data_IF_795925253817
#
_entry.id   IF_795925253817
#
_cell.length_a   1.000
_cell.length_b   1.000
_cell.length_c   1.000
_cell.angle_alpha   90.00
_cell.angle_beta   90.00
_cell.angle_gamma   90.00
#
_symmetry.space_group_name_H-M   'P 1'
#
loop_
_entity.id
_entity.type
_entity.pdbx_description
1 polymer ?
#
# COMPACT_ATOMS: atom_id res chain seq x y z
N UNK A 1 -20.24 0.81 -5.26
CA UNK A 1 -19.71 2.04 -4.55
C UNK A 1 -18.56 2.04 -3.94
N UNK A 2 -17.76 3.38 -4.09
CA UNK A 2 -16.83 3.47 -3.84
C UNK A 2 -16.52 4.15 -2.47
N UNK A 3 -15.26 3.20 -1.65
CA UNK A 3 -15.27 3.31 -0.39
C UNK A 3 -13.59 3.29 -0.41
N UNK A 4 -12.77 4.25 0.60
CA UNK A 4 -11.14 4.07 0.75
C UNK A 4 -11.31 4.16 2.47
N UNK A 5 -10.73 3.29 2.63
CA UNK A 5 -10.36 3.23 4.24
C UNK A 5 -8.97 2.93 3.97
N UNK A 6 -8.25 3.49 4.98
CA UNK A 6 -6.61 3.68 5.46
C UNK A 6 -6.37 3.34 6.59
N UNK A 7 -5.41 2.31 7.42
CA UNK A 7 -5.29 1.45 7.72
C UNK A 7 -4.15 2.08 8.51
N UNK A 8 -3.37 2.78 9.58
CA UNK A 8 -2.08 3.24 10.05
C UNK A 8 -2.07 2.24 11.59
N UNK A 9 -0.57 2.41 11.50
CA UNK A 9 0.23 2.00 12.51
C UNK A 9 1.47 1.68 12.57
N UNK A 10 2.08 1.59 14.07
CA UNK A 10 3.90 1.30 13.92
C UNK A 10 4.00 0.04 13.19
N UNK A 11 5.23 -0.33 12.62
CA UNK A 11 5.72 -1.60 12.69
C UNK A 11 5.28 -2.43 13.22
N UNK A 12 5.13 -4.03 12.89
CA UNK A 12 4.23 -5.40 13.57
C UNK A 12 3.26 -4.73 14.65
N UNK A 13 2.31 -4.00 14.39
CA UNK A 13 0.61 -3.69 15.02
C UNK A 13 -0.24 -4.67 14.66
N UNK A 14 -0.38 -5.56 13.55
CA UNK A 14 -1.08 -6.01 13.23
C UNK A 14 -2.11 -5.70 12.02
N UNK A 15 -1.62 -4.45 11.43
CA UNK A 15 -2.55 -3.89 10.46
C UNK A 15 -2.55 -4.51 9.45
N UNK A 16 -2.02 -5.71 9.14
CA UNK A 16 -2.08 -6.49 8.11
C UNK A 16 -3.60 -7.40 7.58
N UNK A 17 -3.50 -8.17 9.47
CA UNK A 17 -4.54 -9.03 9.93
C UNK A 17 -5.37 -8.08 10.02
N UNK A 18 -5.75 -7.30 10.58
CA UNK A 18 -6.81 -6.41 10.61
C UNK A 18 -7.58 -6.27 9.13
N UNK A 19 -6.47 -5.76 8.32
CA UNK A 19 -7.08 -5.63 7.22
C UNK A 19 -7.53 -6.34 6.20
N UNK A 20 -6.86 -7.86 6.72
CA UNK A 20 -7.79 -8.74 6.07
C UNK A 20 -8.86 -9.41 6.67
N UNK A 21 -9.07 -9.23 8.16
CA UNK A 21 -9.82 -9.10 8.36
C UNK A 21 -11.61 -8.53 8.08
N UNK A 22 -11.32 -7.11 7.97
CA UNK A 22 -12.02 -6.00 7.37
C UNK A 22 -12.41 -6.48 6.06
N UNK A 23 -11.76 -6.68 4.99
CA UNK A 23 -12.06 -7.27 4.18
C UNK A 23 -12.95 -8.54 3.67
N UNK A 24 -12.78 -9.47 4.48
CA UNK A 24 -13.04 -10.43 5.04
C UNK A 24 -14.94 -10.33 5.36
N UNK A 25 -15.36 -9.18 6.05
CA UNK A 25 -16.17 -8.46 7.00
C UNK A 25 -17.12 -7.87 5.47
N UNK A 26 -16.22 -7.29 4.21
CA UNK A 26 -17.00 -6.89 3.52
C UNK A 26 -17.22 -7.61 2.07
N UNK A 27 -16.40 -8.71 2.22
CA UNK A 27 -16.73 -9.70 0.33
C UNK A 27 -16.61 -10.98 0.99
N UNK A 28 -16.76 -12.04 0.23
CA UNK A 28 -16.36 -13.36 0.06
C UNK A 28 -15.07 -13.57 -0.90
N UNK A 29 -15.29 -12.57 -1.70
CA UNK A 29 -14.25 -13.05 -2.38
C UNK A 29 -13.24 -11.71 -2.45
N UNK A 30 -12.20 -11.70 -1.70
CA UNK A 30 -11.38 -10.10 -1.63
C UNK A 30 -9.92 -10.34 -2.74
N UNK A 31 -9.28 -9.08 -2.67
CA UNK A 31 -8.33 -9.25 -3.46
C UNK A 31 -7.35 -8.39 -2.40
N UNK A 32 -6.25 -9.14 -2.83
CA UNK A 32 -5.01 -8.60 -2.20
C UNK A 32 -3.91 -8.06 -3.03
N UNK A 33 -3.36 -6.83 -3.04
CA UNK A 33 -2.84 -6.11 -3.67
C UNK A 33 -1.07 -5.64 -2.83
N UNK A 34 0.19 -6.80 -3.08
CA UNK A 34 1.34 -6.42 -2.37
C UNK A 34 1.93 -5.28 -3.42
N UNK A 35 2.67 -4.51 -2.94
CA UNK A 35 3.54 -3.78 -3.63
C UNK A 35 4.60 -4.14 -3.39
N UNK A 36 5.23 -5.05 -2.40
CA UNK A 36 7.21 -5.04 -2.31
C UNK A 36 7.38 -5.75 -3.71
N UNK A 37 8.42 -5.15 -3.53
CA UNK A 37 9.69 -5.75 -4.50
C UNK A 37 10.18 -7.28 -4.56
N UNK A 38 9.87 -7.98 -5.37
CA UNK A 38 10.47 -9.20 -5.02
C UNK A 38 12.43 -9.38 -5.16
N UNK A 39 12.90 -9.53 -4.23
CA UNK A 39 14.66 -9.42 -4.94
C UNK A 39 14.84 -10.51 -5.18
N UNK A 40 14.78 -11.49 -4.61
CA UNK A 40 15.63 -12.83 -4.59
C UNK A 40 14.34 -14.14 -4.80
N UNK A 41 15.12 -15.16 -4.27
CA UNK A 41 13.98 -16.55 -4.07
C UNK A 41 13.60 -17.10 -2.87
N UNK A 42 13.85 -16.04 -2.02
CA UNK A 42 13.92 -16.69 -0.32
C UNK A 42 12.88 -15.60 -0.05
N UNK A 43 13.00 -14.63 -0.48
CA UNK A 43 11.49 -13.36 -0.13
C UNK A 43 10.51 -13.82 -1.17
N UNK A 44 10.97 -14.57 -2.71
CA UNK A 44 9.98 -15.27 -3.36
C UNK A 44 8.89 -16.09 -2.61
N UNK A 45 9.84 -17.04 -2.11
CA UNK A 45 9.48 -18.11 -1.52
C UNK A 45 8.62 -17.47 -0.26
N UNK A 46 8.62 -16.37 0.50
CA UNK A 46 8.52 -16.17 1.86
C UNK A 46 6.64 -15.21 0.99
N UNK A 47 6.59 -14.59 0.19
CA UNK A 47 5.49 -14.23 -0.22
C UNK A 47 4.53 -15.15 -0.52
N UNK A 48 4.57 -16.39 -1.35
CA UNK A 48 4.43 -17.41 -1.84
C UNK A 48 3.16 -18.57 -0.08
N UNK A 49 4.23 -18.18 0.92
CA UNK A 49 4.24 -18.50 1.90
C UNK A 49 2.47 -17.85 2.38
N UNK A 50 2.98 -16.54 2.27
CA UNK A 50 1.66 -15.59 2.63
C UNK A 50 0.74 -15.61 2.40
N UNK A 51 0.35 -15.81 0.66
CA UNK A 51 -0.48 -16.12 -0.05
C UNK A 51 -1.45 -17.76 0.28
N UNK A 52 -0.72 -18.43 0.54
CA UNK A 52 -1.34 -20.03 0.91
C UNK A 52 -1.43 -19.59 2.36
N UNK A 53 -1.44 -18.75 2.90
CA UNK A 53 -1.71 -19.06 4.34
C UNK A 53 -2.63 -17.84 4.29
N UNK A 54 -3.34 -16.71 3.55
CA UNK A 54 -4.44 -15.92 3.31
C UNK A 54 -5.84 -17.29 2.97
N UNK A 55 -5.57 -18.32 2.12
CA UNK A 55 -6.55 -19.10 1.70
C UNK A 55 -6.80 -18.42 0.17
N UNK A 56 -8.00 -19.86 -0.23
CA UNK A 56 -7.90 -20.01 -1.59
C UNK A 56 -9.06 -18.51 -1.88
N UNK A 57 -9.57 -18.19 -1.23
CA UNK A 57 -10.63 -16.88 -1.40
C UNK A 57 -9.99 -15.74 -2.51
N UNK A 58 -9.20 -16.10 -2.00
CA UNK A 58 -8.76 -14.48 -2.17
C UNK A 58 -7.81 -14.06 -3.33
N UNK A 59 -8.06 -13.57 -4.22
CA UNK A 59 -6.88 -13.33 -5.56
C UNK A 59 -6.06 -12.33 -4.81
N UNK A 60 -4.79 -12.78 -5.69
CA UNK A 60 -3.29 -12.28 -5.26
C UNK A 60 -2.72 -11.22 -6.37
N UNK A 61 -2.69 -10.01 -6.33
CA UNK A 61 -1.44 -9.17 -7.44
C UNK A 61 -0.89 -8.72 -6.85
N UNK A 62 0.54 -8.68 -7.72
CA UNK A 62 1.82 -8.37 -7.50
C UNK A 62 2.18 -7.09 -8.23
N UNK A 63 2.03 -5.72 -7.64
CA UNK A 63 2.63 -5.09 -8.47
C UNK A 63 3.29 -3.67 -7.50
N UNK A 64 4.54 -3.41 -8.49
CA UNK A 64 5.23 -2.34 -7.16
C UNK A 64 4.55 -0.99 -7.45
N UNK A 65 4.38 -0.62 -8.41
CA UNK A 65 3.88 0.85 -8.74
C UNK A 65 2.48 1.14 -9.70
N UNK A 66 2.43 0.63 -10.46
CA UNK A 66 1.30 1.32 -11.06
C UNK A 66 -0.15 0.12 -11.01
N UNK A 67 -0.69 1.03 -10.11
CA UNK A 67 -1.90 0.17 -9.29
C UNK A 67 -3.31 0.22 -10.45
N UNK A 68 -3.08 1.19 -10.97
CA UNK A 68 -4.16 2.03 -12.24
C UNK A 68 -4.18 0.96 -12.97
N UNK A 69 -3.18 -0.19 -13.32
CA UNK A 69 -3.09 -1.08 -14.56
C UNK A 69 -4.19 -2.28 -13.83
N UNK A 70 -4.07 -2.54 -13.30
CA UNK A 70 -5.56 -3.65 -12.41
C UNK A 70 -7.02 -3.40 -12.45
N UNK A 71 -7.85 -4.09 -12.42
CA UNK A 71 -9.35 -3.70 -12.82
C UNK A 71 -9.63 -4.29 -11.17
N UNK A 72 -9.62 -3.76 -10.63
CA UNK A 72 -10.68 -4.25 -9.29
C UNK A 72 -12.28 -3.50 -9.20
N UNK A 73 -12.74 -3.02 -10.24
CA UNK A 73 -13.87 -2.73 -10.22
C UNK A 73 -15.17 -3.97 -9.14
N UNK A 74 -15.82 -3.14 -8.56
CA UNK A 74 -16.72 -4.21 -7.80
C UNK A 74 -15.91 -5.08 -6.60
N UNK A 75 -15.11 -5.01 -6.66
CA UNK A 75 -14.49 -5.42 -5.45
C UNK A 75 -14.03 -5.11 -4.25
N UNK A 76 -13.13 -5.88 -3.24
CA UNK A 76 -12.79 -5.07 -2.32
C UNK A 76 -11.30 -5.89 -2.43
N UNK A 77 -10.08 -4.50 -2.00
CA UNK A 77 -8.81 -4.84 -2.65
C UNK A 77 -8.52 -4.15 -1.34
N UNK A 78 -7.03 -5.20 -0.81
CA UNK A 78 -6.35 -4.67 0.29
C UNK A 78 -4.90 -4.33 -0.51
N UNK A 79 -4.07 -3.16 -0.08
CA UNK A 79 -3.23 -2.90 -1.19
C UNK A 79 -2.16 -2.86 0.14
N UNK A 80 -1.38 -3.66 0.56
CA UNK A 80 -0.08 -3.76 1.09
C UNK A 80 1.26 -3.66 0.79
N UNK A 81 1.86 -2.46 0.84
CA UNK A 81 1.71 -1.49 1.56
C UNK A 81 2.29 -0.20 0.91
N UNK A 82 1.68 0.95 1.50
CA UNK A 82 1.32 2.61 1.16
C UNK A 82 3.66 2.82 1.14
N UNK A 83 3.72 2.08 2.49
CA UNK A 83 5.42 2.77 2.60
C UNK A 83 5.81 1.81 1.51
N UNK A 84 5.99 0.66 1.30
CA UNK A 84 6.70 -0.20 -0.15
C UNK A 84 6.24 0.18 -1.73
N UNK A 85 4.97 0.87 -1.68
CA UNK A 85 4.64 1.50 -3.05
C UNK A 85 5.73 2.99 -3.17
N UNK A 86 5.78 3.66 -1.68
CA UNK A 86 6.23 5.05 -1.74
C UNK A 86 7.83 4.69 -2.29
N UNK A 87 8.43 3.61 -1.46
CA UNK A 87 9.97 3.20 -1.66
C UNK A 87 10.43 3.16 -3.16
N UNK A 88 9.01 2.32 -3.91
CA UNK A 88 9.22 2.10 -5.34
C UNK A 88 9.82 3.45 -6.27
N UNK A 89 8.81 4.13 -5.84
CA UNK A 89 9.25 5.47 -6.60
C UNK A 89 10.08 6.19 -6.15
N UNK A 90 10.38 6.03 -4.65
CA UNK A 90 11.67 7.09 -4.20
C UNK A 90 12.58 6.50 -4.93
N UNK A 91 12.82 5.21 -5.07
CA UNK A 91 14.14 4.50 -6.14
C UNK A 91 14.02 5.07 -7.25
N UNK A 92 13.01 5.00 -8.12
CA UNK A 92 12.75 5.11 -9.60
C UNK A 92 12.63 6.29 -9.57
N UNK A 93 13.24 7.39 -8.84
CA UNK A 93 13.55 8.84 -8.88
C UNK A 93 14.56 9.04 -8.23
N UNK A 94 15.66 8.41 -8.08
CA UNK A 94 16.56 9.19 -7.52
C UNK A 94 16.30 9.98 -6.17
N UNK A 95 15.48 9.23 -5.41
CA UNK A 95 15.18 10.10 -4.21
C UNK A 95 15.14 11.68 -3.91
N UNK A 96 13.86 12.20 -5.11
CA UNK A 96 13.34 12.69 -5.29
C UNK A 96 12.16 12.99 -4.88
N UNK A 97 11.86 13.81 -3.75
CA UNK A 97 10.53 13.84 -3.12
C UNK A 97 9.03 14.30 -4.02
N UNK A 98 9.60 15.58 -4.75
CA UNK A 98 8.61 16.08 -5.07
C UNK A 98 8.36 15.58 -6.57
N UNK A 99 8.92 14.79 -6.89
CA UNK A 99 8.65 14.00 -8.07
C UNK A 99 7.95 12.32 -7.99
N UNK A 100 8.53 12.47 -6.80
CA UNK A 100 8.06 10.60 -6.29
C UNK A 100 6.01 10.90 -5.81
N UNK A 101 6.29 12.48 -4.87
CA UNK A 101 4.94 12.48 -4.31
C UNK A 101 3.59 12.67 -5.63
N UNK A 102 4.36 13.53 -6.64
CA UNK A 102 3.33 13.84 -7.95
C UNK A 102 3.09 12.17 -8.18
N UNK A 103 4.12 11.99 -8.74
CA UNK A 103 3.86 10.02 -9.53
C UNK A 103 3.20 9.29 -8.44
N UNK A 104 2.79 9.22 -7.16
CA UNK A 104 1.60 8.57 -5.72
C UNK A 104 0.75 9.09 -6.16
N UNK A 105 0.59 10.53 -6.38
CA UNK A 105 -0.78 10.79 -6.05
C UNK A 105 -1.54 10.75 -7.18
N UNK A 106 -0.58 10.88 -8.60
CA UNK A 106 -1.14 10.56 -9.52
C UNK A 106 -2.12 9.26 -10.22
N UNK A 107 -1.09 8.56 -9.55
CA UNK A 107 -1.13 7.11 -9.51
C UNK A 107 -2.72 6.33 -8.42
N UNK A 108 -2.59 7.33 -7.38
CA UNK A 108 -3.72 6.60 -6.73
C UNK A 108 -4.81 7.42 -6.76
N UNK A 109 -5.11 9.06 -7.74
CA UNK A 109 -6.07 8.98 -8.04
C UNK A 109 -6.51 8.31 -9.16
N UNK A 110 -5.74 7.65 -10.19
CA UNK A 110 -6.42 6.80 -11.10
C UNK A 110 -6.92 5.57 -10.94
N UNK A 111 -5.86 4.60 -10.04
CA UNK A 111 -6.39 3.50 -9.52
C UNK A 111 -8.13 3.71 -8.77
N UNK A 112 -8.09 4.83 -7.57
CA UNK A 112 -9.63 5.07 -6.91
C UNK A 112 -10.10 5.52 -7.47
N UNK A 113 -10.27 5.92 -9.34
CA UNK A 113 -11.63 6.11 -9.79
C UNK A 113 -12.45 4.72 -10.02
N UNK A 114 -12.06 3.50 -9.97
CA UNK A 114 -13.19 2.59 -10.11
C UNK A 114 -14.02 2.44 -8.94
N UNK A 115 -15.10 2.04 -9.10
CA UNK A 115 -16.41 1.96 -8.32
C UNK A 115 -15.65 0.60 -7.33
N UNK A 116 -14.87 0.77 -5.96
CA UNK A 116 -14.61 -0.30 -4.98
C UNK A 116 -14.25 0.02 -3.83
N UNK A 117 -13.91 -0.90 -2.87
CA UNK A 117 -13.78 -0.66 -1.83
C UNK A 117 -12.13 -1.12 -1.09
N UNK A 118 -11.43 0.03 -1.46
CA UNK A 118 -9.93 0.20 -1.29
C UNK A 118 -9.77 0.76 0.11
N UNK A 119 -8.95 -0.75 0.77
CA UNK A 119 -8.12 -0.62 2.05
C UNK A 119 -6.56 -0.33 1.87
N UNK A 120 -5.96 1.07 2.40
CA UNK A 120 -4.77 1.20 2.12
C UNK A 120 -4.53 0.81 3.68
N UNK A 121 -2.97 0.13 3.46
CA UNK A 121 -2.05 -0.06 4.93
C UNK A 121 -1.03 0.67 4.69
N UNK A 122 -0.89 1.31 5.91
CA UNK A 122 0.43 2.18 5.31
C UNK A 122 1.09 2.19 6.82
N UNK A 123 2.66 2.25 7.18
CA UNK A 123 2.99 2.13 8.32
C UNK A 123 3.43 4.06 8.96
N UNK A 124 3.41 3.95 10.14
CA UNK A 124 3.78 5.38 10.91
C UNK A 124 5.25 5.33 11.23
N UNK A 125 5.95 6.34 10.40
CA UNK A 125 7.38 6.05 10.35
C UNK A 125 8.01 7.62 11.04
N UNK A 126 7.24 8.56 11.06
CA UNK A 126 7.57 9.59 11.30
C UNK A 126 7.17 10.07 12.96
N UNK A 127 7.21 9.12 13.67
CA UNK A 127 6.80 9.36 15.16
C UNK A 127 7.94 9.04 16.16
N UNK A 128 9.09 8.51 15.75
CA UNK A 128 10.03 8.26 16.32
C UNK A 128 11.34 9.65 16.43
N UNK A 129 11.32 10.85 16.12
CA UNK A 129 11.86 11.80 16.14
C UNK A 129 12.58 12.37 14.64
N UNK A 130 13.20 13.35 14.53
CA UNK A 130 13.88 13.67 13.13
C UNK A 130 15.51 12.90 13.14
N UNK A 131 15.38 12.04 12.08
CA UNK A 131 16.39 11.31 11.45
C UNK A 131 17.52 12.05 11.13
N UNK A 132 19.19 12.14 11.55
CA UNK A 132 20.36 12.54 11.12
C UNK A 132 20.52 12.44 9.30
N UNK A 133 20.40 11.23 9.27
CA UNK A 133 20.02 10.83 7.70
C UNK A 133 19.28 11.25 6.52
N UNK A 134 19.97 12.14 5.97
CA UNK A 134 18.90 13.21 5.16
C UNK A 134 18.02 11.85 4.26
N UNK A 135 18.60 11.38 3.72
CA UNK A 135 17.90 10.07 2.75
C UNK A 135 16.45 9.73 3.21
N UNK A 136 17.05 9.18 4.48
CA UNK A 136 15.70 8.66 5.25
C UNK A 136 14.92 9.82 5.94
N UNK A 137 15.10 11.17 6.32
CA UNK A 137 14.58 12.22 6.42
C UNK A 137 13.04 12.52 5.26
N UNK A 138 13.84 12.57 3.86
CA UNK A 138 13.29 12.82 2.82
C UNK A 138 12.25 12.02 2.54
N UNK A 139 12.04 10.75 3.00
CA UNK A 139 11.67 9.03 2.47
C UNK A 139 10.15 9.36 3.71
N UNK A 140 10.30 9.96 4.51
CA UNK A 140 9.61 10.00 5.76
C UNK A 140 8.70 10.97 5.58
N UNK A 141 9.18 12.27 4.57
CA UNK A 141 8.34 13.24 4.31
C UNK A 141 7.60 13.08 3.17
N UNK A 142 7.77 12.54 2.37
CA UNK A 142 7.27 11.63 1.04
C UNK A 142 5.93 10.60 1.55
N UNK A 143 6.37 9.81 2.68
CA UNK A 143 5.73 9.01 3.19
C UNK A 143 4.51 9.71 3.96
N UNK A 144 4.72 10.47 4.49
CA UNK A 144 4.01 11.56 6.06
C UNK A 144 2.77 12.27 5.01
N UNK A 145 3.21 13.04 3.48
CA UNK A 145 2.73 14.02 2.67
C UNK A 145 1.61 12.56 2.17
N UNK A 146 1.99 11.45 1.37
CA UNK A 146 1.06 10.04 1.09
C UNK A 146 -0.21 10.17 1.72
N UNK A 147 0.40 9.56 3.24
CA UNK A 147 -0.45 9.28 4.16
C UNK A 147 -1.63 10.40 3.85
N UNK A 148 -1.11 11.66 4.12
CA UNK A 148 -2.24 12.76 4.10
C UNK A 148 -2.93 13.03 3.35
N UNK A 149 -2.08 12.40 2.55
CA UNK A 149 -3.37 12.90 0.52
C UNK A 149 -4.20 11.94 0.70
N UNK A 150 -3.73 10.43 0.93
CA UNK A 150 -4.45 9.34 0.97
C UNK A 150 -5.86 9.50 2.16
N UNK A 151 -5.99 9.89 3.36
CA UNK A 151 -6.72 10.23 4.59
C UNK A 151 -7.05 11.23 4.07
N UNK A 152 -7.09 12.33 3.06
CA UNK A 152 -8.05 13.65 3.17
C UNK A 152 -9.03 12.83 2.23
N UNK A 153 -8.79 11.39 1.46
CA UNK A 153 -10.04 11.02 0.43
C UNK A 153 -10.46 9.83 1.26
N UNK A 154 -10.35 9.81 2.26
CA UNK A 154 -10.83 8.24 2.78
C UNK A 154 -11.84 8.72 3.63
N UNK A 155 -12.97 7.21 4.11
CA UNK A 155 -14.24 7.38 4.70
C UNK A 155 -14.16 7.62 5.84
#
# INVERSE_FOLDING_TARGET
MKRIILITGGQRSGKSSFAEKKAHELTTSPVYLATAKIWDEEFRKRVERHQKNRGPEWTNIEEEKELSRHNVAGRVVVIDCVTLWCTNFFMEFDSNVASSLEAVKKEFDKFTQQDATFIFVTNEIGWGGVSENKLQRKFTDLQGWTNQDIASHAD
#
